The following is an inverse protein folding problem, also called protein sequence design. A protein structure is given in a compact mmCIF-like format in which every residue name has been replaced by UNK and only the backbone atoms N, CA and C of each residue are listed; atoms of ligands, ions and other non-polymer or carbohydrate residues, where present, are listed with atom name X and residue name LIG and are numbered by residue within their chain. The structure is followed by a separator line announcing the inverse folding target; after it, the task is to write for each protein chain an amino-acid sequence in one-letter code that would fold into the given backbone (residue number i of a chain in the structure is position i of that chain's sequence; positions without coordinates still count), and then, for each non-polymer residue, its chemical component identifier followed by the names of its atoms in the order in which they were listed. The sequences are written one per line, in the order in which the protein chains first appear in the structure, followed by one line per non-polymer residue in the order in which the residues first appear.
data_IF_436094296072
#
_entry.id   IF_436094296072
#
_cell.length_a   1.000
_cell.length_b   1.000
_cell.length_c   1.000
_cell.angle_alpha   90.00
_cell.angle_beta   90.00
_cell.angle_gamma   90.00
#
_symmetry.space_group_name_H-M   'P 1'
#
loop_
_entity.id
_entity.type
_entity.pdbx_description
1 polymer ?
#
# COMPACT_ATOMS: atom_id res chain seq x y z
N UNK A 1 -31.91 8.34 35.19
CA UNK A 1 -30.84 7.57 34.14
C UNK A 1 -30.50 9.10 33.10
N UNK A 2 -29.54 9.05 33.02
CA UNK A 2 -28.85 10.00 32.00
C UNK A 2 -28.76 8.69 30.57
N UNK A 3 -29.63 9.53 28.91
CA UNK A 3 -29.45 8.49 27.69
C UNK A 3 -27.90 7.60 27.73
N UNK A 4 -28.48 6.27 27.58
CA UNK A 4 -27.37 5.30 27.49
C UNK A 4 -26.13 5.75 26.49
N UNK A 5 -26.24 6.65 25.24
CA UNK A 5 -25.66 7.23 24.85
C UNK A 5 -25.81 8.74 23.75
N UNK A 6 -25.68 9.68 23.90
CA UNK A 6 -25.42 11.08 23.40
C UNK A 6 -24.78 11.08 22.23
N UNK A 7 -25.19 12.57 21.27
CA UNK A 7 -24.37 12.70 20.42
C UNK A 7 -23.33 13.79 20.64
N UNK A 8 -22.43 13.84 19.77
CA UNK A 8 -21.08 14.84 20.25
C UNK A 8 -20.34 15.00 19.01
N UNK A 9 -19.81 16.07 18.84
CA UNK A 9 -19.03 16.68 17.93
C UNK A 9 -17.35 16.81 18.53
N UNK A 10 -16.61 15.71 17.94
CA UNK A 10 -14.79 16.01 17.84
C UNK A 10 -14.54 17.27 17.27
N UNK A 11 -13.96 18.46 18.28
CA UNK A 11 -13.53 19.77 18.12
C UNK A 11 -11.89 19.57 18.05
N UNK A 12 -11.00 19.09 18.37
CA UNK A 12 -9.76 19.04 18.51
C UNK A 12 -9.49 17.46 19.21
N UNK A 13 -8.50 16.84 18.26
CA UNK A 13 -7.66 15.55 18.80
C UNK A 13 -6.39 16.21 19.64
N UNK A 14 -6.24 15.24 20.65
CA UNK A 14 -4.70 15.04 21.55
C UNK A 14 -4.16 14.37 21.15
N UNK A 15 -3.21 14.06 20.48
CA UNK A 15 -2.43 12.61 19.70
C UNK A 15 -1.88 12.25 21.22
N UNK A 16 -0.77 12.97 21.81
CA UNK A 16 -0.02 12.17 23.21
C UNK A 16 -0.97 11.65 23.80
N UNK A 17 -1.98 12.09 24.41
CA UNK A 17 -2.88 11.51 25.49
C UNK A 17 -3.90 10.81 24.73
N UNK A 18 -4.36 10.69 23.38
CA UNK A 18 -5.20 9.58 22.71
C UNK A 18 -6.73 10.45 23.18
N UNK A 19 -7.09 11.52 23.70
CA UNK A 19 -7.92 12.29 24.12
C UNK A 19 -8.76 12.98 23.17
N UNK A 20 -9.65 13.53 23.25
CA UNK A 20 -10.97 14.18 22.13
C UNK A 20 -11.10 15.49 23.24
N UNK A 21 -11.36 16.60 22.66
CA UNK A 21 -12.39 17.98 23.50
C UNK A 21 -13.36 17.81 21.74
N UNK A 22 -14.52 17.39 23.15
CA UNK A 22 -15.88 17.03 22.41
C UNK A 22 -16.99 18.24 22.63
N UNK A 23 -17.36 18.47 21.74
CA UNK A 23 -18.51 19.50 22.28
C UNK A 23 -20.04 18.48 21.82
N UNK A 24 -21.01 18.54 23.24
CA UNK A 24 -22.08 17.84 23.31
C UNK A 24 -23.31 19.06 22.92
N UNK A 25 -23.95 19.20 21.94
CA UNK A 25 -24.78 19.96 21.57
C UNK A 25 -26.02 20.51 22.73
N UNK A 26 -26.18 21.50 23.40
CA UNK A 26 -27.30 21.79 24.69
C UNK A 26 -26.82 21.46 25.85
N UNK A 27 -25.59 20.84 26.14
CA UNK A 27 -24.56 20.79 27.23
C UNK A 27 -23.60 21.84 27.57
N UNK A 28 -22.83 21.73 26.47
CA UNK A 28 -21.57 22.92 26.27
C UNK A 28 -21.55 24.05 25.53
N UNK A 29 -22.98 24.41 24.93
CA UNK A 29 -23.29 25.85 24.39
C UNK A 29 -22.56 26.39 25.36
N UNK A 30 -21.16 27.64 24.75
CA UNK A 30 -20.93 28.92 25.86
C UNK A 30 -19.79 28.45 26.62
N UNK A 31 -19.46 26.89 26.84
CA UNK A 31 -18.51 26.74 26.75
C UNK A 31 -16.75 27.07 27.03
N UNK A 32 -16.15 27.62 27.85
CA UNK A 32 -14.80 28.42 27.41
C UNK A 32 -14.21 27.36 27.06
N UNK A 33 -13.98 26.23 27.78
CA UNK A 33 -13.64 24.77 27.69
C UNK A 33 -14.07 23.65 27.32
N UNK A 34 -13.96 22.89 26.45
CA UNK A 34 -14.88 21.97 26.15
C UNK A 34 -14.57 20.33 27.16
N UNK A 35 -15.14 19.79 27.17
CA UNK A 35 -15.12 18.15 27.90
C UNK A 35 -14.00 17.72 27.11
N UNK A 36 -13.15 16.79 27.97
CA UNK A 36 -11.79 16.42 27.36
C UNK A 36 -12.47 14.61 27.56
N UNK A 37 -12.46 14.28 26.09
CA UNK A 37 -12.96 13.08 25.93
C UNK A 37 -11.99 11.13 26.07
N UNK A 38 -11.84 10.48 26.80
CA UNK A 38 -11.62 9.15 26.43
C UNK A 38 -12.28 8.94 25.18
N UNK A 39 -11.30 7.87 24.41
CA UNK A 39 -11.47 6.64 23.24
C UNK A 39 -11.78 5.86 23.71
N UNK A 40 -12.78 5.24 23.53
CA UNK A 40 -13.25 3.47 23.80
C UNK A 40 -12.33 2.74 22.88
N UNK A 41 -11.02 2.60 23.27
CA UNK A 41 -10.66 1.22 21.87
C UNK A 41 -11.45 0.18 22.39
N UNK A 42 -12.23 -0.02 20.68
CA UNK A 42 -12.54 -1.47 19.97
C UNK A 42 -11.64 -2.82 20.58
N UNK A 43 -12.26 -3.58 20.64
CA UNK A 43 -11.38 -5.04 21.23
C UNK A 43 -10.64 -5.41 19.78
N UNK A 44 -9.45 -5.77 20.17
CA UNK A 44 -8.07 -5.87 18.80
C UNK A 44 -7.50 -4.55 18.81
N UNK A 45 -8.12 -3.22 19.24
CA UNK A 45 -7.09 -2.38 18.77
C UNK A 45 -6.16 -2.05 20.41
N UNK A 46 -5.28 -1.49 19.92
CA UNK A 46 -4.50 -1.13 21.76
C UNK A 46 -3.58 0.15 21.12
N UNK A 47 -4.02 1.41 21.86
CA UNK A 47 -3.10 2.46 21.82
C UNK A 47 -1.57 2.25 22.59
N UNK A 48 -1.87 1.27 23.58
CA UNK A 48 0.01 1.29 23.99
C UNK A 48 -0.07 -0.16 23.79
N UNK A 49 1.02 -0.84 23.23
CA UNK A 49 1.36 -2.05 22.64
C UNK A 49 2.94 -1.65 23.27
N UNK A 50 3.74 -3.29 23.10
CA UNK A 50 5.33 -3.27 23.01
C UNK A 50 5.50 -3.51 21.61
N UNK A 51 5.00 -3.86 20.76
CA UNK A 51 4.82 -3.84 19.57
C UNK A 51 3.67 -3.68 18.86
N UNK A 52 3.26 -2.96 17.63
CA UNK A 52 2.13 -3.07 16.84
C UNK A 52 0.70 -2.08 17.93
N UNK A 53 1.22 -1.38 18.69
CA UNK A 53 0.31 -0.37 19.16
C UNK A 53 -1.03 0.35 17.74
N UNK A 54 -1.86 0.39 18.44
CA UNK A 54 -2.65 0.69 16.99
C UNK A 54 -3.29 2.47 17.56
N UNK A 55 -3.78 3.27 16.65
CA UNK A 55 -3.99 4.58 16.11
C UNK A 55 -5.13 4.63 15.81
N UNK A 56 -6.66 4.96 15.65
CA UNK A 56 -7.86 5.32 15.33
C UNK A 56 -7.53 6.77 14.80
N UNK A 57 -8.08 6.46 13.57
CA UNK A 57 -7.74 7.94 13.12
C UNK A 57 -9.18 9.08 13.46
N UNK A 58 -9.00 10.15 14.41
CA UNK A 58 -9.70 11.10 14.55
C UNK A 58 -9.57 12.15 14.40
N UNK A 59 -10.71 13.00 13.70
CA UNK A 59 -10.55 14.50 13.14
C UNK A 59 -11.29 15.42 13.88
N UNK A 60 -10.98 16.29 13.62
CA UNK A 60 -11.72 18.13 14.38
C UNK A 60 -13.05 17.70 13.00
N UNK A 61 -14.15 17.73 13.72
CA UNK A 61 -15.80 17.65 13.16
C UNK A 61 -16.10 15.58 13.13
N UNK A 62 -15.84 15.38 13.35
CA UNK A 62 -15.91 13.61 13.25
C UNK A 62 -17.07 13.63 14.45
N UNK A 63 -18.10 13.12 14.17
CA UNK A 63 -19.64 12.89 14.76
C UNK A 63 -20.02 11.45 15.41
N UNK A 64 -19.53 11.92 16.80
CA UNK A 64 -19.80 10.53 17.86
C UNK A 64 -20.76 10.25 18.80
N UNK A 65 -20.81 9.23 19.57
CA UNK A 65 -21.62 9.11 20.62
C UNK A 65 -20.90 8.67 21.45
N UNK A 66 -21.28 9.41 22.48
CA UNK A 66 -20.83 9.66 23.70
C UNK A 66 -21.28 8.81 24.47
N UNK A 67 -20.83 8.47 25.91
CA UNK A 67 -20.88 7.60 27.09
C UNK A 67 -20.32 8.39 28.22
N UNK A 68 -20.61 8.02 29.73
CA UNK A 68 -20.28 8.38 30.94
C UNK A 68 -19.41 7.63 31.64
N UNK A 69 -18.53 7.90 32.21
CA UNK A 69 -17.67 7.14 33.24
C UNK A 69 -18.70 6.86 34.34
N UNK A 70 -19.22 5.92 34.84
CA UNK A 70 -20.03 5.82 36.03
C UNK A 70 -21.28 6.63 35.55
N UNK A 71 -21.61 6.93 34.50
CA UNK A 71 -22.83 8.64 34.61
C UNK A 71 -22.31 9.55 35.06
N UNK A 72 -20.91 9.46 35.24
CA UNK A 72 -20.22 11.16 35.42
C UNK A 72 -20.49 12.14 34.22
N UNK A 73 -20.92 13.32 33.39
CA UNK A 73 -21.17 13.90 32.69
C UNK A 73 -19.75 14.32 32.33
N UNK A 74 -18.97 14.66 33.91
CA UNK A 74 -17.28 15.29 33.46
C UNK A 74 -16.33 14.60 32.90
N UNK A 75 -16.92 12.81 32.68
CA UNK A 75 -15.61 12.58 32.14
C UNK A 75 -16.50 11.28 30.94
N UNK A 76 -16.38 12.35 29.33
CA UNK A 76 -17.14 11.16 28.74
C UNK A 76 -15.98 10.26 27.92
N UNK A 77 -16.62 9.40 27.59
CA UNK A 77 -15.95 8.43 26.38
C UNK A 77 -16.65 8.19 24.97
N UNK A 78 -15.84 8.46 24.23
CA UNK A 78 -16.82 8.05 22.81
C UNK A 78 -16.31 6.59 22.63
N UNK A 79 -17.69 6.22 22.67
CA UNK A 79 -18.08 4.87 22.17
C UNK A 79 -17.85 4.02 20.76
N UNK A 80 -17.87 5.22 20.05
CA UNK A 80 -17.90 4.74 18.67
C UNK A 80 -18.46 5.87 17.81
N UNK A 81 -17.81 6.11 16.43
CA UNK A 81 -18.76 6.71 15.22
C UNK A 81 -19.65 7.33 15.10
N UNK A 82 -20.98 8.08 14.94
CA UNK A 82 -22.03 8.27 14.67
C UNK A 82 -22.42 8.60 13.10
N UNK A 83 -22.88 7.86 12.34
CA UNK A 83 -23.40 7.76 10.79
C UNK A 83 -24.06 8.85 10.70
N UNK A 84 -23.53 9.81 9.94
CA UNK A 84 -24.43 10.98 9.20
C UNK A 84 -25.97 10.64 8.43
N UNK A 85 -26.51 11.59 8.71
CA UNK A 85 -27.70 11.19 8.05
C UNK A 85 -28.30 11.41 6.34
N UNK A 86 -27.26 11.73 5.66
CA UNK A 86 -27.11 11.72 4.23
C UNK A 86 -25.09 11.67 3.72
N UNK A 87 -25.18 11.79 2.61
CA UNK A 87 -23.78 11.53 2.22
C UNK A 87 -22.83 10.29 2.24
N UNK A 88 -23.54 9.40 3.13
CA UNK A 88 -22.57 8.12 3.78
C UNK A 88 -21.95 7.57 2.54
N UNK A 89 -20.63 7.10 2.62
CA UNK A 89 -20.00 5.92 1.47
C UNK A 89 -20.99 4.82 1.62
N UNK A 90 -20.90 4.47 0.02
CA UNK A 90 -21.76 3.44 -0.19
C UNK A 90 -20.78 2.01 -0.86
N UNK A 91 -21.21 0.59 -0.57
CA UNK A 91 -20.19 -0.41 -0.94
C UNK A 91 -18.51 -0.08 -0.84
N UNK A 92 -17.90 1.02 -0.20
CA UNK A 92 -16.95 1.21 0.05
C UNK A 92 -16.10 1.61 1.24
N UNK A 93 -15.03 0.03 2.08
CA UNK A 93 -14.48 0.55 3.07
C UNK A 93 -13.45 1.35 2.69
N UNK A 94 -12.83 2.00 3.77
CA UNK A 94 -11.65 2.97 3.31
C UNK A 94 -10.65 2.88 4.67
N UNK A 95 -9.68 3.21 4.61
CA UNK A 95 -8.43 3.18 5.86
C UNK A 95 -8.07 4.56 5.48
N UNK A 96 -7.89 5.78 6.43
CA UNK A 96 -6.73 7.19 5.90
C UNK A 96 -5.77 6.89 7.35
N UNK A 97 -4.85 7.63 6.93
CA UNK A 97 -3.71 7.94 8.15
C UNK A 97 -2.13 8.37 7.75
N UNK A 98 -1.43 8.91 7.83
CA UNK A 98 -0.38 9.71 7.54
C UNK A 98 0.32 8.13 7.28
N UNK A 99 0.54 7.18 7.91
CA UNK A 99 1.24 6.19 7.58
C UNK A 99 0.19 4.69 7.84
N UNK A 100 0.28 3.53 7.35
CA UNK A 100 -0.30 2.38 7.38
C UNK A 100 0.79 0.96 7.59
N UNK A 101 0.40 0.44 8.61
CA UNK A 101 1.60 -0.82 8.68
C UNK A 101 0.95 -1.89 8.59
N UNK A 102 0.89 -3.05 7.92
CA UNK A 102 0.27 -4.25 7.66
C UNK A 102 1.29 -5.67 8.23
N UNK A 103 1.51 -6.07 9.40
CA UNK A 103 2.11 -7.17 10.12
C UNK A 103 1.78 -8.40 9.68
N UNK A 104 2.24 -9.55 9.71
CA UNK A 104 1.67 -11.12 9.66
C UNK A 104 2.79 -11.36 9.67
N UNK A 105 3.02 -12.57 11.05
CA UNK A 105 3.86 -13.56 10.91
C UNK A 105 4.12 -14.81 10.05
N UNK A 106 2.39 -14.94 9.83
CA UNK A 106 2.65 -16.22 8.51
C UNK A 106 2.51 -15.55 6.71
N UNK A 107 1.12 -15.26 6.98
CA UNK A 107 0.85 -15.07 5.34
C UNK A 107 -0.06 -13.62 5.93
N UNK A 108 0.41 -13.13 4.62
CA UNK A 108 -0.73 -11.79 3.92
C UNK A 108 -0.96 -12.41 2.90
N UNK A 109 -2.53 -12.41 2.97
CA UNK A 109 -3.15 -12.27 1.95
C UNK A 109 -4.29 -11.53 0.70
N UNK A 110 -4.30 -11.11 -0.20
CA UNK A 110 -5.18 -10.49 -0.65
C UNK A 110 -6.34 -11.18 -2.01
N UNK A 111 -7.21 -10.98 -2.11
CA UNK A 111 -8.40 -11.97 -2.80
C UNK A 111 -8.99 -10.86 -3.23
N UNK A 112 -9.45 -10.63 -4.58
CA UNK A 112 -9.89 -9.87 -5.67
C UNK A 112 -10.03 -9.77 -6.63
N UNK A 113 -10.62 -9.41 -7.43
CA UNK A 113 -10.43 -9.26 -8.93
C UNK A 113 -9.92 -7.93 -9.56
N UNK A 114 -9.30 -6.96 -8.74
CA UNK A 114 -8.19 -5.98 -9.21
C UNK A 114 -8.16 -5.29 -8.16
N UNK A 115 -6.48 -5.27 -8.33
CA UNK A 115 -5.50 -4.80 -7.38
C UNK A 115 -4.60 -3.89 -7.50
N UNK A 116 -4.94 -2.25 -7.34
CA UNK A 116 -4.34 -1.09 -7.77
C UNK A 116 -3.57 -0.60 -6.80
N UNK A 117 -2.24 -0.63 -7.36
CA UNK A 117 -1.46 -0.05 -6.41
C UNK A 117 -0.93 1.64 -7.02
N UNK A 118 -0.71 3.02 -6.41
CA UNK A 118 -0.58 4.26 -6.82
C UNK A 118 0.33 5.22 -5.89
N UNK A 119 1.38 4.69 -5.97
CA UNK A 119 2.90 5.09 -5.33
C UNK A 119 3.46 6.31 -6.34
N UNK A 120 3.68 7.29 -5.75
CA UNK A 120 3.91 8.84 -6.31
C UNK A 120 5.67 8.66 -6.78
N UNK A 121 6.23 7.60 -6.00
CA UNK A 121 8.14 7.64 -5.73
C UNK A 121 8.38 6.92 -6.01
N UNK A 122 7.57 5.42 -5.37
CA UNK A 122 8.35 3.93 -5.16
C UNK A 122 7.50 2.56 -4.85
N UNK A 123 7.77 1.56 -5.75
CA UNK A 123 6.48 0.73 -5.03
C UNK A 123 7.99 -0.50 -4.58
N UNK A 124 8.55 -1.19 -3.75
CA UNK A 124 9.89 -1.73 -3.10
C UNK A 124 9.36 -3.02 -2.91
N UNK A 125 9.46 -4.21 -3.25
CA UNK A 125 9.86 -5.52 -3.18
C UNK A 125 10.70 -6.28 -3.31
N UNK A 126 10.68 -6.64 -1.84
CA UNK A 126 11.67 -7.11 -1.12
C UNK A 126 11.44 -8.59 -0.57
N UNK A 127 11.71 -9.29 -1.80
CA UNK A 127 11.15 -11.29 -1.20
C UNK A 127 12.54 -11.83 -2.12
N UNK A 128 12.88 -13.20 -1.83
CA UNK A 128 13.24 -14.01 -2.25
C UNK A 128 13.16 -14.32 -3.59
N UNK A 129 11.66 -14.33 -4.02
CA UNK A 129 11.04 -14.70 -4.87
C UNK A 129 9.66 -14.19 -5.32
N UNK A 130 9.46 -13.60 -6.44
CA UNK A 130 8.19 -12.66 -7.18
C UNK A 130 8.05 -14.05 -8.14
N UNK A 131 6.60 -14.43 -8.75
CA UNK A 131 5.91 -15.39 -9.36
C UNK A 131 4.79 -14.52 -9.92
N UNK A 132 4.87 -14.25 -11.34
CA UNK A 132 3.69 -14.03 -11.93
C UNK A 132 3.51 -15.04 -12.94
N UNK A 133 2.54 -15.32 -12.72
CA UNK A 133 1.78 -16.40 -13.78
C UNK A 133 1.46 -16.00 -15.53
N UNK A 134 1.34 -14.80 -15.58
CA UNK A 134 0.78 -14.45 -16.57
C UNK A 134 1.40 -13.37 -17.48
N UNK A 135 1.40 -12.50 -17.92
CA UNK A 135 2.23 -11.25 -18.74
C UNK A 135 2.61 -10.13 -17.67
N UNK A 136 3.56 -9.70 -17.67
CA UNK A 136 4.07 -8.85 -16.81
C UNK A 136 4.24 -7.58 -18.15
N UNK A 137 3.74 -6.29 -18.02
CA UNK A 137 4.38 -4.90 -18.57
C UNK A 137 4.61 -3.88 -18.23
N UNK A 138 5.43 -3.40 -18.43
CA UNK A 138 6.47 -2.38 -18.20
C UNK A 138 6.34 -1.26 -19.06
N UNK A 139 5.78 -0.41 -18.75
CA UNK A 139 5.64 0.74 -19.79
C UNK A 139 7.18 1.70 -19.90
N UNK A 140 8.02 1.77 -18.89
CA UNK A 140 9.09 2.26 -18.72
C UNK A 140 9.81 1.32 -19.18
N UNK A 141 11.31 1.85 -18.96
CA UNK A 141 13.36 1.06 -18.93
C UNK A 141 12.61 -0.13 -17.93
N UNK A 142 12.56 -1.65 -18.52
CA UNK A 142 12.98 -2.40 -17.43
C UNK A 142 14.06 -2.74 -17.65
N UNK A 143 15.08 -2.69 -16.15
CA UNK A 143 16.71 -2.75 -15.78
C UNK A 143 16.27 -3.97 -15.31
N UNK A 144 17.32 -4.90 -15.19
CA UNK A 144 17.44 -6.05 -14.72
C UNK A 144 19.10 -6.34 -14.05
N UNK A 145 19.36 -7.10 -12.96
CA UNK A 145 20.59 -7.74 -12.70
C UNK A 145 20.81 -8.91 -12.37
N UNK A 146 21.69 -9.77 -12.60
CA UNK A 146 21.80 -11.30 -12.31
C UNK A 146 21.38 -12.00 -13.53
N UNK A 147 20.94 -11.43 -14.43
CA UNK A 147 21.11 -12.31 -16.33
C UNK A 147 18.97 -12.44 -16.40
N UNK A 148 19.04 -12.42 -17.64
CA UNK A 148 17.49 -12.87 -18.03
C UNK A 148 18.18 -13.96 -18.78
N UNK A 149 16.85 -15.36 -18.11
CA UNK A 149 16.30 -16.59 -18.89
C UNK A 149 14.89 -16.41 -19.04
N UNK A 150 14.58 -16.82 -20.42
CA UNK A 150 13.07 -16.89 -20.97
C UNK A 150 13.00 -18.54 -21.68
N UNK A 151 11.89 -18.78 -21.18
CA UNK A 151 12.00 -19.83 -22.24
C UNK A 151 10.72 -19.85 -22.98
N UNK A 152 10.20 -19.90 -24.19
CA UNK A 152 9.41 -19.74 -25.40
C UNK A 152 8.27 -20.74 -25.21
N UNK A 153 7.00 -20.64 -25.38
CA UNK A 153 6.20 -21.88 -25.72
C UNK A 153 6.36 -22.23 -27.01
N UNK A 154 6.24 -23.62 -27.32
CA UNK A 154 6.07 -24.30 -28.60
C UNK A 154 5.48 -23.17 -29.77
N UNK A 155 5.04 -22.49 -29.74
CA UNK A 155 4.91 -20.95 -30.72
C UNK A 155 5.34 -19.53 -30.48
N UNK A 156 6.06 -18.98 -31.74
CA UNK A 156 6.62 -17.84 -31.33
C UNK A 156 8.34 -17.76 -31.07
N UNK A 157 8.66 -16.44 -31.27
CA UNK A 157 10.05 -16.37 -30.60
C UNK A 157 9.71 -16.12 -29.22
N UNK A 158 10.70 -16.56 -28.02
CA UNK A 158 10.90 -16.77 -26.90
C UNK A 158 11.33 -14.99 -26.44
N UNK A 159 11.48 -14.40 -27.15
CA UNK A 159 12.13 -12.57 -27.02
C UNK A 159 11.59 -12.07 -28.76
N UNK A 160 10.95 -10.97 -28.73
CA UNK A 160 10.84 -10.18 -29.91
C UNK A 160 11.50 -9.08 -29.93
N UNK A 161 12.40 -8.56 -30.28
CA UNK A 161 12.60 -7.20 -30.10
C UNK A 161 12.76 -5.89 -31.32
N UNK A 162 11.53 -4.82 -31.16
CA UNK A 162 11.75 -3.94 -32.21
C UNK A 162 12.64 -2.32 -31.68
N UNK A 163 13.22 -2.80 -32.46
CA UNK A 163 14.64 -1.85 -32.44
C UNK A 163 16.09 -2.11 -32.44
N UNK A 164 16.92 -1.18 -32.18
CA UNK A 164 18.05 -2.29 -31.66
C UNK A 164 18.77 -3.08 -30.74
N UNK A 165 19.48 -3.80 -30.75
CA UNK A 165 20.06 -3.97 -29.57
C UNK A 165 21.36 -3.87 -29.35
N UNK A 166 22.15 -3.31 -28.43
CA UNK A 166 23.66 -2.86 -28.27
C UNK A 166 24.09 -3.42 -27.15
N UNK A 167 25.00 -4.42 -27.87
CA UNK A 167 26.17 -5.13 -26.59
C UNK A 167 27.03 -4.64 -26.28
N UNK A 168 27.79 -4.74 -24.77
CA UNK A 168 28.46 -4.21 -24.69
C UNK A 168 29.41 -4.33 -23.54
N UNK A 169 30.12 -5.65 -24.20
CA UNK A 169 31.20 -6.52 -23.82
C UNK A 169 30.49 -7.59 -24.07
N UNK A 170 31.40 -8.43 -24.22
CA UNK A 170 30.96 -10.24 -24.20
C UNK A 170 30.63 -10.58 -25.75
N UNK A 171 29.68 -11.97 -25.76
CA UNK A 171 29.96 -11.87 -27.50
C UNK A 171 27.49 -12.40 -27.34
N UNK A 172 26.89 -11.67 -28.43
CA UNK A 172 26.00 -12.60 -28.24
C UNK A 172 26.00 -14.05 -28.91
N UNK A 173 25.63 -15.12 -28.55
CA UNK A 173 25.86 -16.45 -29.01
C UNK A 173 24.55 -17.07 -29.34
N UNK A 174 24.51 -17.57 -30.96
CA UNK A 174 23.52 -18.37 -31.33
C UNK A 174 23.73 -19.58 -31.42
N UNK A 175 22.70 -20.79 -30.85
CA UNK A 175 23.63 -22.22 -31.27
C UNK A 175 24.86 -22.19 -31.32
N UNK A 176 25.76 -21.67 -30.51
CA UNK A 176 27.39 -22.11 -30.54
C UNK A 176 27.83 -20.91 -31.00
N UNK A 177 27.12 -20.23 -32.02
CA UNK A 177 27.65 -19.32 -32.77
C UNK A 177 27.61 -17.79 -32.47
N UNK A 178 29.05 -17.17 -32.48
CA UNK A 178 28.84 -15.88 -32.02
C UNK A 178 28.32 -14.88 -33.31
N UNK A 179 27.99 -13.91 -32.77
CA UNK A 179 27.49 -13.22 -33.49
C UNK A 179 28.58 -12.18 -34.21
N UNK A 180 29.33 -11.34 -33.21
CA UNK A 180 30.72 -10.89 -34.02
C UNK A 180 31.48 -12.35 -34.19
N UNK A 181 32.11 -13.31 -33.75
CA UNK A 181 33.33 -13.69 -34.53
C UNK A 181 32.94 -14.81 -35.54
N UNK A 182 31.98 -14.71 -36.06
CA UNK A 182 31.51 -15.79 -36.75
C UNK A 182 32.06 -15.38 -37.93
N UNK A 183 32.44 -16.48 -39.07
CA UNK A 183 33.32 -16.64 -39.71
C UNK A 183 32.01 -17.20 -41.00
N UNK A 184 32.67 -16.93 -42.87
CA UNK A 184 32.25 -17.78 -43.19
C UNK A 184 33.24 -18.59 -43.58
N UNK A 185 33.11 -19.71 -44.70
CA UNK A 185 33.67 -20.65 -45.60
C UNK A 185 33.37 -20.31 -46.95
N UNK A 186 34.30 -20.43 -47.78
CA UNK A 186 34.05 -19.62 -48.93
C UNK A 186 34.49 -21.04 -49.90
N UNK A 187 34.29 -20.90 -51.21
CA UNK A 187 34.30 -22.08 -51.92
C UNK A 187 35.97 -22.52 -52.79
N UNK A 188 36.08 -21.26 -52.91
CA UNK A 188 37.58 -20.80 -53.31
C UNK A 188 38.78 -20.50 -52.50
N UNK A 189 38.40 -19.81 -51.38
CA UNK A 189 38.93 -18.78 -51.00
C UNK A 189 39.49 -18.99 -49.06
N UNK A 190 40.65 -18.05 -48.84
CA UNK A 190 40.66 -18.45 -47.37
C UNK A 190 38.35 -17.76 -46.19
N UNK A 191 38.85 -18.13 -45.04
CA UNK A 191 37.55 -17.90 -44.36
C UNK A 191 37.44 -16.30 -44.57
N UNK A 192 36.28 -15.54 -44.12
CA UNK A 192 36.56 -14.08 -44.25
C UNK A 192 37.15 -14.10 -42.60
N UNK A 193 37.49 -12.39 -42.60
CA UNK A 193 37.71 -12.18 -41.63
C UNK A 193 36.34 -11.51 -40.36
N UNK A 194 36.79 -11.49 -39.40
CA UNK A 194 36.27 -11.05 -37.71
C UNK A 194 34.96 -10.04 -38.60
N UNK A 195 34.32 -10.30 -38.21
CA UNK A 195 33.08 -8.79 -38.06
C UNK A 195 34.00 -7.40 -37.79
N UNK A 196 33.96 -6.55 -38.33
CA UNK A 196 34.88 -4.96 -37.80
C UNK A 196 33.70 -4.40 -37.44
N UNK A 197 34.13 -2.98 -36.84
CA UNK A 197 33.39 -2.14 -36.32
C UNK A 197 33.78 -0.73 -37.65
#
# INVERSE_FOLDING_TARGET
MLPSRIPGIVRSYLAASRECRVEIPGLTDGADVLPLAEIEYPIGDKSKAASHATEIEIVAGDLVWLAFEGGDPRYPIITGFRNARAGNAIDWRRWHHANIELTADGIFRVNCARYEINASEMVDVKTPQATFSEKVTSVGLLTYQGGLAGSGSSSGASAKIQGGIENTGGEIVSNGIGVESHHHEEHDGPPTGRAKA
#
